data_IF_326215996142
#
_entry.id   IF_326215996142
#
_cell.length_a   1.000
_cell.length_b   1.000
_cell.length_c   1.000
_cell.angle_alpha   90.00
_cell.angle_beta   90.00
_cell.angle_gamma   90.00
#
_symmetry.space_group_name_H-M   'P 1'
#
loop_
_entity.id
_entity.type
_entity.pdbx_description
1 polymer ?
#
# COMPACT_ATOMS: atom_id res chain seq x y z
N UNK A 1 -28.00 -37.06 11.10
CA UNK A 1 -27.18 -38.23 11.36
C UNK A 1 -25.45 -37.35 11.20
N UNK A 2 -24.76 -37.22 12.27
CA UNK A 2 -23.59 -36.66 12.02
C UNK A 2 -22.21 -37.17 11.43
N UNK A 3 -22.12 -36.68 10.20
CA UNK A 3 -20.62 -37.86 9.57
C UNK A 3 -19.37 -37.72 10.50
N UNK A 4 -19.22 -38.66 11.15
CA UNK A 4 -17.69 -38.08 11.95
C UNK A 4 -16.82 -38.61 10.93
N UNK A 5 -15.77 -37.62 10.81
CA UNK A 5 -14.99 -37.87 10.12
C UNK A 5 -13.52 -38.63 10.39
N UNK A 6 -13.43 -40.22 10.19
CA UNK A 6 -12.03 -40.67 10.64
C UNK A 6 -10.92 -39.83 9.92
N UNK A 7 -10.07 -40.05 11.24
CA UNK A 7 -8.52 -39.57 11.60
C UNK A 7 -8.12 -40.67 11.31
N UNK A 8 -7.55 -41.41 9.76
CA UNK A 8 -6.73 -42.46 9.29
C UNK A 8 -5.97 -41.69 8.41
N UNK A 9 -4.78 -41.13 8.49
CA UNK A 9 -3.80 -41.11 7.86
C UNK A 9 -2.82 -41.94 7.98
N UNK A 10 -2.58 -42.77 7.09
CA UNK A 10 -1.33 -43.32 6.46
C UNK A 10 -0.01 -42.26 6.23
N UNK A 11 0.73 -42.73 7.26
CA UNK A 11 2.15 -42.10 7.38
C UNK A 11 2.89 -42.56 6.36
N UNK A 12 2.53 -43.00 5.24
CA UNK A 12 3.78 -43.67 3.84
C UNK A 12 3.57 -43.16 2.74
N UNK A 13 2.91 -41.86 2.51
CA UNK A 13 3.11 -41.35 1.25
C UNK A 13 3.03 -39.94 1.13
N UNK A 14 4.51 -39.63 1.78
CA UNK A 14 5.32 -37.90 1.57
C UNK A 14 6.27 -37.78 1.11
N UNK A 15 6.14 -37.36 -0.06
CA UNK A 15 7.47 -37.28 -0.98
C UNK A 15 8.69 -36.57 0.03
N UNK A 16 9.97 -37.17 -0.28
CA UNK A 16 11.09 -36.93 0.54
C UNK A 16 11.73 -36.10 1.01
N UNK A 17 10.62 -34.48 0.28
CA UNK A 17 11.17 -33.44 0.16
C UNK A 17 10.13 -32.41 1.06
N UNK A 18 9.51 -33.15 2.18
CA UNK A 18 8.59 -31.82 2.85
C UNK A 18 9.49 -31.42 3.64
N UNK A 19 9.82 -29.89 3.63
CA UNK A 19 10.63 -29.23 4.54
C UNK A 19 9.53 -29.00 6.07
N UNK A 20 9.66 -29.93 6.83
CA UNK A 20 9.22 -29.60 8.31
C UNK A 20 9.28 -28.18 8.82
N UNK A 21 8.46 -27.32 8.71
CA UNK A 21 7.99 -26.21 9.39
C UNK A 21 7.58 -26.59 11.02
N UNK A 22 7.99 -26.22 12.03
CA UNK A 22 7.70 -26.32 13.61
C UNK A 22 6.83 -25.33 13.70
N UNK A 23 5.63 -25.87 14.20
CA UNK A 23 4.57 -25.18 14.42
C UNK A 23 4.81 -23.19 15.36
N UNK A 24 4.77 -22.26 14.69
CA UNK A 24 4.80 -21.14 14.99
C UNK A 24 3.64 -20.84 16.02
N UNK A 25 3.69 -19.63 17.06
CA UNK A 25 2.66 -20.09 18.35
C UNK A 25 1.48 -19.07 17.72
N UNK A 26 0.27 -19.49 17.30
CA UNK A 26 -0.95 -18.85 16.89
C UNK A 26 -1.13 -17.60 16.59
N UNK A 27 -1.21 -17.75 14.98
CA UNK A 27 -1.71 -17.01 14.08
C UNK A 27 -3.59 -17.45 14.15
N UNK A 28 -4.02 -16.69 14.50
CA UNK A 28 -5.61 -16.53 14.97
C UNK A 28 -6.07 -15.40 13.43
N UNK A 29 -6.38 -16.27 12.38
CA UNK A 29 -7.60 -15.21 11.25
C UNK A 29 -7.57 -16.00 10.27
N UNK A 30 -8.84 -15.95 9.75
CA UNK A 30 -8.87 -16.87 8.46
C UNK A 30 -7.88 -16.22 7.15
N UNK A 31 -7.37 -14.99 7.66
CA UNK A 31 -6.57 -14.38 6.20
C UNK A 31 -6.18 -14.84 5.62
N UNK A 32 -6.09 -16.69 5.37
CA UNK A 32 -5.43 -17.66 4.32
C UNK A 32 -6.10 -18.56 4.12
N UNK A 33 -7.63 -18.29 3.61
CA UNK A 33 -8.22 -19.80 2.77
C UNK A 33 -7.65 -19.67 1.79
N UNK A 34 -6.75 -18.86 0.67
CA UNK A 34 -6.46 -18.87 -0.46
C UNK A 34 -4.77 -19.49 -0.33
N UNK A 35 -3.79 -18.45 0.74
CA UNK A 35 -2.74 -19.70 0.89
C UNK A 35 -2.69 -20.48 1.21
N UNK A 36 -3.96 -21.01 2.89
CA UNK A 36 -3.65 -22.59 2.94
C UNK A 36 -4.58 -23.56 1.92
N UNK A 37 -4.90 -22.89 1.05
CA UNK A 37 -5.54 -23.65 -0.34
C UNK A 37 -4.07 -24.26 -1.23
N UNK A 38 -3.20 -23.12 -1.68
CA UNK A 38 -1.96 -22.78 -2.00
C UNK A 38 -1.14 -23.79 -1.43
N UNK A 39 -1.32 -23.74 -0.25
CA UNK A 39 0.15 -24.60 0.57
C UNK A 39 -0.93 -25.83 0.54
N UNK A 40 -1.79 -26.23 0.55
CA UNK A 40 -2.41 -28.05 0.43
C UNK A 40 -2.04 -27.93 -0.64
N UNK A 41 -2.82 -27.68 -1.82
CA UNK A 41 -2.51 -27.66 -3.26
C UNK A 41 -1.41 -27.91 -4.21
N UNK A 42 0.17 -27.46 -3.07
CA UNK A 42 1.28 -27.50 -4.20
C UNK A 42 0.86 -25.99 -5.25
N UNK A 43 0.36 -25.71 -5.44
CA UNK A 43 0.27 -24.99 -6.46
C UNK A 43 0.99 -23.43 -6.37
N UNK A 44 1.51 -22.69 -6.61
CA UNK A 44 1.76 -21.20 -6.60
C UNK A 44 0.62 -20.67 -6.84
N UNK A 45 -0.60 -19.71 -6.57
CA UNK A 45 -1.51 -18.80 -6.75
C UNK A 45 -0.95 -17.94 -8.30
N UNK A 46 -1.91 -18.27 -9.33
CA UNK A 46 -1.51 -17.53 -10.66
C UNK A 46 -2.55 -16.27 -10.73
N UNK A 47 -1.43 -14.98 -10.45
CA UNK A 47 -1.87 -13.55 -10.13
C UNK A 47 -2.40 -13.01 -11.47
N UNK A 48 -3.27 -11.97 -11.95
CA UNK A 48 -3.95 -11.59 -13.08
C UNK A 48 -4.34 -9.84 -12.64
N UNK A 49 -4.42 -9.26 -13.83
CA UNK A 49 -4.66 -8.44 -13.52
C UNK A 49 -6.37 -8.58 -14.11
N UNK A 50 -7.41 -8.21 -13.51
CA UNK A 50 -8.46 -8.33 -13.35
C UNK A 50 -9.29 -7.08 -13.85
N UNK A 51 -9.79 -6.24 -14.83
CA UNK A 51 -10.69 -4.91 -14.89
C UNK A 51 -11.54 -4.82 -14.21
N UNK A 52 -11.88 -3.60 -13.43
CA UNK A 52 -13.26 -3.38 -12.60
C UNK A 52 -13.64 -1.95 -12.79
N UNK A 53 -14.70 -1.62 -13.74
CA UNK A 53 -14.55 -0.22 -14.32
C UNK A 53 -13.45 0.64 -14.80
N UNK A 54 -12.71 -0.27 -15.24
CA UNK A 54 -11.29 0.17 -15.95
C UNK A 54 -10.34 0.30 -15.13
N UNK A 55 -10.25 -0.08 -14.15
CA UNK A 55 -9.35 -0.33 -13.13
C UNK A 55 -9.06 -1.31 -12.85
N UNK A 56 -7.77 -1.94 -12.88
CA UNK A 56 -7.10 -3.27 -12.65
C UNK A 56 -6.37 -3.40 -11.48
N UNK A 57 -7.56 -4.89 -11.21
CA UNK A 57 -7.09 -4.93 -9.44
C UNK A 57 -6.46 -6.53 -9.71
N UNK A 58 -5.66 -7.02 -8.39
CA UNK A 58 -4.59 -7.93 -8.33
C UNK A 58 -5.80 -9.07 -8.06
N UNK A 59 -5.64 -10.24 -8.80
CA UNK A 59 -6.67 -11.42 -8.67
C UNK A 59 -6.66 -12.09 -7.41
N UNK A 60 -6.86 -12.70 -6.62
CA UNK A 60 -6.59 -13.44 -5.30
C UNK A 60 -6.02 -12.41 -4.22
N UNK A 61 -5.63 -10.92 -4.72
CA UNK A 61 -5.60 -9.82 -3.15
C UNK A 61 -6.83 -8.77 -3.37
N UNK A 62 -6.85 -8.78 -4.34
CA UNK A 62 -8.55 -7.70 -4.45
C UNK A 62 -9.66 -8.64 -5.08
N UNK A 63 -10.78 -8.50 -4.09
CA UNK A 63 -12.13 -8.87 -5.01
C UNK A 63 -13.29 -7.87 -5.54
N UNK A 64 -13.14 -8.20 -6.76
CA UNK A 64 -14.34 -6.56 -7.61
C UNK A 64 -15.20 -6.29 -6.91
N UNK A 65 -16.04 -7.33 -6.60
CA UNK A 65 -17.32 -6.95 -5.39
C UNK A 65 -17.16 -5.91 -4.24
N UNK A 66 -15.83 -6.56 -3.41
CA UNK A 66 -15.60 -5.52 -2.07
C UNK A 66 -14.80 -4.26 -3.12
N UNK A 67 -14.36 -3.96 -3.62
CA UNK A 67 -13.89 -3.14 -4.23
C UNK A 67 -14.84 -1.95 -5.01
N UNK A 68 -15.77 -2.88 -5.54
CA UNK A 68 -16.77 -1.90 -5.74
C UNK A 68 -18.15 -1.59 -4.84
N UNK A 69 -18.00 -2.18 -4.15
CA UNK A 69 -18.42 -1.61 -2.35
C UNK A 69 -17.71 -0.43 -1.33
N UNK A 70 -16.90 -0.59 -1.56
CA UNK A 70 -15.91 1.02 -1.17
C UNK A 70 -16.84 2.08 -0.74
N UNK A 71 -17.40 2.61 -2.24
CA UNK A 71 -18.04 3.68 -2.25
C UNK A 71 -19.13 3.73 -1.09
N UNK A 72 -20.11 2.76 -0.90
CA UNK A 72 -21.01 2.55 0.42
C UNK A 72 -20.40 2.17 1.45
N UNK A 73 -19.56 2.62 1.83
CA UNK A 73 -18.90 2.26 3.34
C UNK A 73 -19.30 3.56 4.21
N UNK A 74 -19.89 3.45 5.10
CA UNK A 74 -20.52 4.43 6.42
C UNK A 74 -19.17 5.35 6.90
N UNK A 75 -18.93 6.48 6.89
CA UNK A 75 -17.95 7.59 6.98
C UNK A 75 -18.08 8.04 7.95
N UNK A 76 -17.17 8.27 9.60
CA UNK A 76 -17.20 8.63 10.32
C UNK A 76 -16.11 10.18 10.02
N UNK A 77 -16.28 11.34 10.88
CA UNK A 77 -15.43 12.66 10.99
C UNK A 77 -14.30 12.62 10.79
N UNK A 78 -14.36 10.84 12.15
CA UNK A 78 -12.59 10.51 12.65
C UNK A 78 -11.51 9.81 11.64
N UNK A 79 -12.65 9.27 10.63
CA UNK A 79 -12.19 8.52 9.82
C UNK A 79 -10.47 9.06 8.91
N UNK A 80 -9.87 9.00 8.54
CA UNK A 80 -8.27 9.07 7.69
C UNK A 80 -8.05 8.29 6.58
N UNK A 81 -8.37 8.80 5.32
CA UNK A 81 -7.77 7.83 4.38
C UNK A 81 -6.55 8.45 3.39
N UNK A 82 -5.47 7.83 3.51
CA UNK A 82 -3.86 8.32 2.98
C UNK A 82 -3.84 7.02 1.55
N UNK A 83 -4.12 8.27 0.90
CA UNK A 83 -4.12 8.05 -0.84
C UNK A 83 -2.70 8.03 -1.48
N UNK A 84 -2.31 7.27 -1.63
CA UNK A 84 -0.78 7.11 -2.70
C UNK A 84 -1.30 6.56 -3.96
N UNK A 85 -0.62 6.81 -4.94
CA UNK A 85 -0.19 5.87 -6.39
C UNK A 85 0.90 4.58 -5.59
N UNK A 86 0.45 3.57 -6.22
CA UNK A 86 1.99 2.47 -5.58
C UNK A 86 3.52 3.19 -5.68
N UNK A 87 3.84 3.04 -4.91
CA UNK A 87 5.41 3.57 -4.33
C UNK A 87 5.72 4.94 -4.27
N UNK A 88 4.48 5.38 -3.80
CA UNK A 88 4.42 6.83 -3.61
C UNK A 88 4.67 7.55 -2.15
N UNK A 89 5.55 6.65 -1.00
CA UNK A 89 5.51 6.49 0.35
C UNK A 89 4.39 5.53 1.39
N UNK A 90 3.42 5.18 0.66
CA UNK A 90 2.49 4.61 2.07
C UNK A 90 2.75 4.22 3.35
N UNK A 91 4.09 3.10 2.87
CA UNK A 91 4.70 2.79 4.27
C UNK A 91 4.94 3.44 5.30
N UNK A 92 5.60 4.65 4.29
CA UNK A 92 6.13 5.78 5.33
C UNK A 92 4.78 6.51 5.87
N UNK A 93 3.59 6.43 5.25
CA UNK A 93 2.66 7.29 6.40
C UNK A 93 1.99 6.72 6.88
N UNK A 94 1.76 4.60 7.14
CA UNK A 94 1.57 3.73 7.90
C UNK A 94 2.41 4.01 9.21
N UNK A 95 3.48 3.99 9.03
CA UNK A 95 4.57 4.40 10.30
C UNK A 95 4.15 5.97 10.80
N UNK A 96 4.21 6.95 10.41
CA UNK A 96 4.02 8.06 10.85
C UNK A 96 2.51 8.22 11.62
N UNK A 97 1.62 7.72 11.20
CA UNK A 97 0.27 7.68 11.13
C UNK A 97 -0.26 6.92 13.00
N UNK A 98 0.58 5.31 12.14
CA UNK A 98 0.76 4.60 13.66
C UNK A 98 1.04 5.23 14.59
N UNK A 99 2.18 5.96 14.61
CA UNK A 99 2.99 6.72 15.80
C UNK A 99 2.25 7.95 16.42
N UNK A 100 1.44 8.75 15.40
CA UNK A 100 0.85 9.72 15.88
C UNK A 100 -0.21 8.56 16.77
N UNK A 101 -1.01 8.17 16.49
CA UNK A 101 -2.06 7.82 17.11
C UNK A 101 -1.77 7.19 18.86
N UNK A 102 -0.42 7.08 19.09
CA UNK A 102 0.00 6.57 20.37
C UNK A 102 0.86 7.71 20.64
N UNK A 103 1.22 8.71 20.21
CA UNK A 103 1.48 9.75 20.80
C UNK A 103 3.47 9.57 20.66
N UNK A 104 3.79 8.73 19.87
CA UNK A 104 5.26 8.19 19.64
C UNK A 104 5.77 7.37 20.55
N UNK A 105 5.15 6.78 21.19
CA UNK A 105 5.29 5.88 21.88
C UNK A 105 5.34 4.40 21.56
N UNK A 106 6.65 3.89 21.28
CA UNK A 106 6.93 2.97 19.99
C UNK A 106 6.55 1.77 20.96
N UNK A 107 6.29 1.61 22.21
CA UNK A 107 6.07 0.11 22.60
C UNK A 107 5.19 -0.03 22.44
N UNK A 108 3.74 0.75 22.07
CA UNK A 108 2.47 0.03 21.90
C UNK A 108 2.12 -0.13 20.42
N UNK A 109 3.10 -0.10 19.45
CA UNK A 109 3.41 -0.68 18.56
C UNK A 109 4.16 -1.79 18.10
N UNK A 110 4.24 -2.22 19.02
CA UNK A 110 5.27 -3.79 19.01
C UNK A 110 4.16 -4.94 18.64
N UNK A 111 2.90 -4.80 19.11
CA UNK A 111 2.08 -6.01 18.91
C UNK A 111 1.57 -6.25 17.60
N UNK A 112 1.75 -4.83 16.48
CA UNK A 112 1.01 -5.37 15.26
C UNK A 112 1.91 -4.43 14.40
N UNK A 113 1.48 -5.27 12.98
CA UNK A 113 2.31 -4.81 12.10
C UNK A 113 1.66 -3.65 11.37
N UNK A 114 2.63 -2.24 10.88
CA UNK A 114 1.67 -1.16 10.39
C UNK A 114 0.53 -1.68 9.17
N UNK A 115 0.85 -2.83 8.43
CA UNK A 115 -0.65 -3.11 7.77
C UNK A 115 -1.46 -3.05 8.23
N UNK A 116 -2.01 -3.79 10.03
CA UNK A 116 -2.70 -4.45 10.69
C UNK A 116 -3.27 -2.99 11.52
N UNK A 117 -2.40 -2.41 11.21
CA UNK A 117 -3.03 -0.95 12.46
C UNK A 117 -3.45 0.46 11.54
N UNK A 118 -3.25 0.51 9.68
CA UNK A 118 -3.46 0.97 8.53
C UNK A 118 -3.73 0.25 7.76
N UNK A 119 -4.42 -0.25 7.58
CA UNK A 119 -4.92 -1.72 6.55
C UNK A 119 -5.40 -0.49 5.41
N UNK A 120 -4.99 -1.42 3.93
CA UNK A 120 -5.64 -1.16 2.85
C UNK A 120 -7.09 -1.43 2.72
N UNK A 121 -7.52 -0.80 2.28
CA UNK A 121 -9.38 -0.75 2.35
C UNK A 121 -9.65 -1.70 1.29
N UNK A 122 -8.70 -1.67 -0.28
CA UNK A 122 -9.30 -2.65 -1.36
C UNK A 122 -8.96 -4.25 -0.99
N UNK A 123 -8.49 -4.63 0.14
CA UNK A 123 -7.89 -6.37 0.04
C UNK A 123 -9.35 -6.73 0.49
N UNK A 124 -9.13 -8.09 0.17
CA UNK A 124 -10.53 -8.94 0.12
C UNK A 124 -11.31 -8.72 1.94
N UNK A 125 -10.50 -8.91 3.05
CA UNK A 125 -11.34 -8.65 3.82
C UNK A 125 -11.47 -7.16 4.58
N UNK A 126 -11.50 -6.01 3.86
CA UNK A 126 -11.00 -4.77 4.34
C UNK A 126 -12.12 -4.33 5.11
N UNK A 127 -13.67 -4.74 4.67
CA UNK A 127 -14.96 -4.34 4.64
C UNK A 127 -15.25 -4.58 6.21
N UNK A 128 -14.83 -6.00 6.63
CA UNK A 128 -15.40 -6.30 7.68
C UNK A 128 -14.15 -5.43 9.07
N UNK A 129 -12.99 -5.43 8.75
CA UNK A 129 -11.90 -4.60 9.44
C UNK A 129 -12.44 -3.55 9.55
N UNK A 130 -12.59 -2.91 8.39
CA UNK A 130 -13.40 -1.19 8.40
C UNK A 130 -14.46 -1.30 9.12
N UNK A 131 -15.32 -1.78 9.18
CA UNK A 131 -16.79 -1.60 10.16
C UNK A 131 -16.50 -2.57 11.42
N UNK A 132 -15.94 -3.05 11.76
CA UNK A 132 -15.47 -3.35 13.26
C UNK A 132 -14.63 -2.68 13.73
N UNK A 133 -13.44 -1.53 12.88
CA UNK A 133 -12.14 -1.17 13.70
C UNK A 133 -12.80 -0.11 14.71
N UNK A 134 -11.95 0.07 16.02
CA UNK A 134 -12.13 1.07 16.59
C UNK A 134 -12.17 2.42 15.83
N UNK A 135 -13.11 3.92 16.24
CA UNK A 135 -12.61 4.90 15.97
C UNK A 135 -11.52 5.42 16.83
N UNK A 136 -10.29 6.71 15.89
CA UNK A 136 -10.53 7.06 14.63
C UNK A 136 -10.30 5.64 13.48
N UNK A 137 -10.40 5.47 12.54
CA UNK A 137 -10.60 4.29 11.31
C UNK A 137 -9.94 4.79 10.50
N UNK A 138 -7.95 4.51 10.29
CA UNK A 138 -7.37 5.09 9.23
C UNK A 138 -6.85 3.68 8.25
N UNK A 139 -7.03 4.10 7.25
CA UNK A 139 -6.61 3.26 6.35
C UNK A 139 -5.53 3.30 4.87
N UNK A 140 -5.43 2.81 4.19
CA UNK A 140 -4.31 3.42 3.08
C UNK A 140 -5.24 2.69 1.97
N UNK A 141 -5.33 3.72 0.68
CA UNK A 141 -5.81 2.68 -0.70
C UNK A 141 -4.62 3.38 -1.53
N UNK A 142 -4.63 2.33 -3.05
CA UNK A 142 -4.27 2.75 -4.18
C UNK A 142 -5.55 3.03 -5.12
N UNK A 143 -6.76 3.08 -4.35
CA UNK A 143 -7.88 3.15 -5.51
C UNK A 143 -7.98 4.53 -5.88
N UNK A 144 -8.69 4.84 -7.47
CA UNK A 144 -8.60 5.68 -7.81
C UNK A 144 -10.13 6.55 -7.27
N UNK A 145 -10.04 7.76 -6.97
CA UNK A 145 -11.32 8.87 -6.63
C UNK A 145 -12.20 7.90 -7.05
N UNK A 146 -13.40 7.48 -7.72
CA UNK A 146 -14.38 6.87 -8.53
C UNK A 146 -14.53 5.64 -7.95
N UNK A 147 -13.98 4.98 -6.48
CA UNK A 147 -14.01 3.46 -5.70
C UNK A 147 -14.12 4.15 -4.38
N UNK A 148 -14.11 5.51 -4.36
CA UNK A 148 -13.84 5.93 -3.04
C UNK A 148 -15.33 6.26 -2.27
N UNK A 149 -15.18 6.29 -0.88
CA UNK A 149 -16.54 6.68 -0.34
C UNK A 149 -17.29 7.74 -0.47
N UNK A 150 -18.85 7.25 -0.97
CA UNK A 150 -19.33 8.88 -1.36
C UNK A 150 -19.81 9.64 -0.51
N UNK A 151 -19.41 9.22 1.10
CA UNK A 151 -19.42 10.06 2.49
C UNK A 151 -18.53 11.30 2.28
N UNK A 152 -17.41 10.85 1.13
CA UNK A 152 -16.04 11.83 1.85
C UNK A 152 -16.44 13.16 0.85
N UNK A 153 -17.52 13.01 -0.14
CA UNK A 153 -17.80 14.21 -1.23
C UNK A 153 -18.38 15.25 0.14
N UNK A 154 -19.24 14.88 1.10
CA UNK A 154 -20.05 15.51 1.92
C UNK A 154 -18.65 16.10 3.37
N UNK A 155 -17.51 15.82 2.91
CA UNK A 155 -16.73 16.62 4.09
C UNK A 155 -16.66 15.70 5.34
N UNK A 156 -17.11 14.18 5.18
CA UNK A 156 -17.03 13.57 6.24
C UNK A 156 -15.90 13.00 6.32
N UNK A 157 -14.62 12.65 7.14
CA UNK A 157 -13.63 12.34 7.56
C UNK A 157 -12.86 12.99 6.87
N UNK A 158 -11.48 12.24 6.82
CA UNK A 158 -10.24 13.22 6.44
C UNK A 158 -9.17 12.59 5.15
N UNK A 159 -8.81 13.34 4.08
CA UNK A 159 -7.84 12.40 2.81
C UNK A 159 -6.69 13.44 3.12
N UNK A 160 -5.65 12.09 3.30
CA UNK A 160 -4.21 12.83 2.88
C UNK A 160 -3.63 12.04 1.98
N UNK A 161 -3.70 13.09 0.59
CA UNK A 161 -2.81 12.50 -0.88
C UNK A 161 -1.25 12.34 -0.66
N UNK A 162 -0.69 11.77 -1.19
CA UNK A 162 0.87 11.96 -1.09
C UNK A 162 0.89 11.56 -2.73
N UNK A 163 1.38 12.45 -3.16
CA UNK A 163 1.84 12.35 -4.64
C UNK A 163 3.68 12.31 -4.55
N UNK A 164 4.33 11.39 -5.36
CA UNK A 164 5.16 11.50 -6.08
C UNK A 164 5.70 11.78 -7.10
N UNK A 165 7.03 12.36 -7.23
CA UNK A 165 7.70 12.46 -9.02
C UNK A 165 7.40 11.19 -9.78
N UNK A 166 7.01 11.17 -11.48
CA UNK A 166 6.49 9.92 -11.67
C UNK A 166 7.90 8.92 -12.22
N UNK A 167 8.59 9.83 -12.36
CA UNK A 167 10.11 9.33 -12.29
C UNK A 167 10.62 7.96 -11.70
N UNK A 168 10.74 8.60 -10.25
CA UNK A 168 11.13 7.44 -9.19
C UNK A 168 9.89 6.83 -8.89
N UNK A 169 8.66 7.24 -8.77
CA UNK A 169 7.64 6.12 -8.81
C UNK A 169 8.19 4.34 -9.90
N UNK A 170 8.26 5.42 -10.91
CA UNK A 170 8.66 4.28 -12.26
C UNK A 170 9.43 3.64 -11.58
N UNK A 171 10.73 3.84 -11.26
CA UNK A 171 11.87 3.27 -11.07
C UNK A 171 11.60 2.36 -9.61
N UNK A 172 11.21 2.80 -8.69
CA UNK A 172 10.62 2.14 -7.46
C UNK A 172 9.76 0.66 -7.34
N UNK A 173 8.67 1.44 -9.09
CA UNK A 173 7.51 0.43 -9.46
C UNK A 173 8.34 -1.01 -9.63
N UNK A 174 9.20 -0.31 -10.80
CA UNK A 174 9.90 -1.41 -11.48
C UNK A 174 10.71 -2.46 -10.97
N UNK A 175 10.99 -1.81 -10.00
CA UNK A 175 11.95 -2.89 -8.65
C UNK A 175 11.25 -3.46 -7.89
N UNK A 176 9.98 -2.94 -7.33
CA UNK A 176 8.66 -3.49 -6.49
C UNK A 176 8.35 -4.90 -7.50
N UNK A 177 8.59 -4.68 -8.46
CA UNK A 177 7.66 -6.18 -9.28
C UNK A 177 8.59 -7.27 -9.50
N UNK A 178 9.83 -6.74 -9.24
CA UNK A 178 10.62 -8.31 -9.33
C UNK A 178 11.00 -8.76 -8.12
N UNK A 179 10.43 -8.50 -6.82
CA UNK A 179 10.18 -9.18 -6.15
C UNK A 179 8.70 -9.10 -5.08
N UNK A 180 7.66 -8.64 -5.71
CA UNK A 180 6.43 -8.99 -5.41
C UNK A 180 5.15 -9.43 -6.42
N UNK A 181 5.89 -10.90 -5.85
CA UNK A 181 5.18 -12.68 -6.56
C UNK A 181 3.58 -12.23 -7.11
N UNK A 182 2.48 -10.76 -6.73
CA UNK A 182 1.48 -10.79 -6.91
C UNK A 182 1.17 -10.09 -8.13
N UNK A 183 2.32 -9.87 -8.57
CA UNK A 183 2.87 -8.86 -9.68
C UNK A 183 3.58 -9.68 -10.68
N UNK A 184 3.58 -9.06 -11.93
CA UNK A 184 3.82 -9.42 -13.17
C UNK A 184 5.77 -9.29 -12.69
N UNK A 185 6.79 -10.04 -13.27
CA UNK A 185 8.08 -10.00 -12.95
C UNK A 185 8.28 -8.78 -14.75
N UNK A 186 9.03 -8.11 -14.23
CA UNK A 186 9.29 -7.37 -15.78
C UNK A 186 10.35 -8.39 -16.52
N UNK A 187 10.24 -7.82 -17.78
CA UNK A 187 11.34 -8.16 -18.40
C UNK A 187 13.05 -7.17 -18.24
N UNK A 188 12.80 -6.23 -18.43
CA UNK A 188 13.26 -5.15 -19.05
C UNK A 188 12.54 -3.93 -18.76
N UNK A 189 13.56 -2.64 -18.29
CA UNK A 189 13.04 -1.64 -17.96
C UNK A 189 11.78 -0.92 -18.71
N UNK A 190 12.61 -1.13 -20.23
CA UNK A 190 11.88 -0.50 -21.51
C UNK A 190 10.62 -0.98 -21.30
N UNK A 191 10.24 -2.16 -21.53
CA UNK A 191 9.46 -2.82 -21.60
C UNK A 191 7.84 -2.34 -20.22
N UNK A 192 8.76 -2.24 -19.25
CA UNK A 192 8.04 -2.04 -18.15
C UNK A 192 7.65 -0.46 -18.31
N UNK A 193 8.33 0.47 -18.68
CA UNK A 193 8.11 1.86 -18.96
C UNK A 193 7.27 2.10 -20.05
N UNK A 194 6.60 1.39 -20.81
CA UNK A 194 5.49 1.57 -21.61
C UNK A 194 4.00 0.95 -21.04
N UNK A 195 4.38 0.13 -20.35
CA UNK A 195 3.29 -0.76 -19.41
C UNK A 195 3.31 0.16 -18.23
N UNK A 196 3.92 0.69 -17.58
CA UNK A 196 3.73 2.14 -17.03
C UNK A 196 2.85 3.42 -17.24
N UNK A 197 3.28 3.48 -18.34
CA UNK A 197 3.16 5.11 -19.69
C UNK A 197 1.87 4.94 -19.85
N UNK A 198 1.22 3.51 -20.56
CA UNK A 198 -0.22 2.70 -21.10
C UNK A 198 -0.77 2.59 -19.70
N UNK A 199 -0.39 2.71 -18.46
CA UNK A 199 -1.27 2.39 -17.47
C UNK A 199 -1.48 0.80 -17.45
N UNK A 200 -0.52 0.00 -18.22
CA UNK A 200 -1.01 -1.55 -17.91
C UNK A 200 -0.29 -2.22 -16.66
N UNK A 201 0.18 -1.39 -15.60
CA UNK A 201 0.02 -2.07 -14.33
C UNK A 201 -1.22 -1.84 -13.07
N UNK A 202 -1.40 -2.28 -11.92
CA UNK A 202 -1.79 -2.13 -11.15
C UNK A 202 -1.53 -0.57 -10.90
N UNK A 203 -2.66 -0.07 -10.29
CA UNK A 203 -2.77 1.64 -9.68
C UNK A 203 -3.26 2.30 -11.24
N UNK A 204 -2.90 1.79 -12.51
CA UNK A 204 -3.54 2.68 -13.99
C UNK A 204 -2.43 3.37 -14.67
N UNK A 205 -2.68 3.88 -14.90
CA UNK A 205 -2.20 5.50 -15.34
C UNK A 205 -1.62 6.73 -14.19
N UNK A 206 -0.22 6.87 -13.63
CA UNK A 206 -0.07 7.76 -12.99
C UNK A 206 -0.53 9.50 -12.31
N UNK A 207 -0.51 9.36 -13.86
CA UNK A 207 -1.03 11.21 -14.35
C UNK A 207 -2.93 11.23 -14.01
N UNK A 208 -3.69 10.11 -14.53
CA UNK A 208 -5.50 10.23 -14.65
C UNK A 208 -5.00 10.13 -12.99
N UNK A 209 -4.34 9.09 -12.36
CA UNK A 209 -4.57 8.80 -10.46
C UNK A 209 -4.22 10.24 -9.75
N UNK A 210 -3.49 11.20 -10.31
CA UNK A 210 -3.24 11.67 -9.52
C UNK A 210 -4.17 13.22 -9.55
N UNK A 211 -4.48 13.30 -11.21
CA UNK A 211 -5.82 14.35 -11.47
C UNK A 211 -6.98 14.42 -11.36
N UNK A 212 -7.30 12.63 -11.16
CA UNK A 212 -8.74 12.16 -10.26
C UNK A 212 -9.07 13.02 -9.48
N UNK A 213 -8.02 12.91 -8.18
CA UNK A 213 -7.77 13.07 -7.39
C UNK A 213 -7.92 14.46 -6.81
N UNK A 214 -6.97 15.38 -7.58
CA UNK A 214 -6.79 16.65 -7.37
C UNK A 214 -8.03 17.54 -8.01
N UNK A 215 -9.05 17.04 -8.66
CA UNK A 215 -9.47 17.23 -9.27
C UNK A 215 -10.76 17.84 -8.30
N UNK A 216 -11.34 16.62 -7.47
CA UNK A 216 -11.90 16.69 -6.83
C UNK A 216 -12.04 17.04 -5.07
N UNK A 217 -10.45 17.65 -4.81
CA UNK A 217 -9.75 18.08 -3.38
C UNK A 217 -10.48 18.81 -2.64
N UNK A 218 -11.61 19.84 -3.26
CA UNK A 218 -12.13 20.87 -2.80
C UNK A 218 -13.52 20.09 -2.07
N UNK A 219 -14.26 18.96 -2.61
CA UNK A 219 -15.17 18.66 -2.15
C UNK A 219 -14.53 17.53 -0.70
N UNK A 220 -13.54 17.87 -0.76
CA UNK A 220 -13.21 16.53 0.73
C UNK A 220 -12.55 17.69 1.51
N UNK A 221 -12.48 17.02 2.85
CA UNK A 221 -11.46 17.22 3.64
C UNK A 221 -10.25 16.98 3.65
N UNK A 222 -8.95 17.81 2.49
CA UNK A 222 -8.16 16.75 1.60
C UNK A 222 -6.97 17.45 2.13
N UNK A 223 -5.81 17.38 2.57
CA UNK A 223 -4.07 17.24 2.73
C UNK A 223 -3.61 16.67 1.63
N UNK A 224 -2.98 17.55 0.41
CA UNK A 224 -2.22 17.75 -0.37
C UNK A 224 -0.22 17.51 0.23
N UNK A 225 0.16 16.47 0.35
CA UNK A 225 1.96 16.11 0.84
C UNK A 225 2.68 15.77 -0.42
N UNK A 226 4.11 15.44 -0.53
CA UNK A 226 4.52 15.28 -1.59
C UNK A 226 5.17 14.13 -0.74
N UNK A 227 6.02 12.92 -1.46
CA UNK A 227 6.91 12.67 -0.79
C UNK A 227 8.13 13.13 -0.80
N UNK A 228 9.02 14.20 -1.75
CA UNK A 228 9.52 14.73 -1.27
C UNK A 228 9.58 15.76 -1.10
N UNK A 229 8.24 16.29 0.08
CA UNK A 229 8.65 17.06 0.97
C UNK A 229 9.15 16.53 2.33
N UNK A 230 8.38 15.63 2.47
CA UNK A 230 8.88 14.27 3.28
C UNK A 230 10.35 14.23 3.86
N UNK A 231 10.81 13.59 2.10
CA UNK A 231 12.35 14.08 2.50
C UNK A 231 12.86 15.43 2.74
N UNK A 232 12.61 16.20 2.57
CA UNK A 232 13.07 17.53 2.77
C UNK A 232 13.29 17.80 4.32
N UNK A 233 11.79 17.87 4.68
CA UNK A 233 11.45 18.09 6.30
C UNK A 233 10.30 17.51 6.58
N UNK A 234 11.30 16.13 7.04
CA UNK A 234 9.87 14.90 8.05
C UNK A 234 9.11 16.06 9.04
N UNK A 235 9.48 16.83 10.03
CA UNK A 235 9.57 17.16 11.39
C UNK A 235 8.34 18.31 10.53
N UNK A 236 8.26 19.19 9.59
CA UNK A 236 7.24 20.37 9.04
C UNK A 236 6.32 19.47 8.33
N UNK A 237 6.59 18.22 7.78
CA UNK A 237 5.37 17.71 7.22
C UNK A 237 4.21 17.00 8.43
N UNK A 238 5.20 16.25 9.56
CA UNK A 238 4.75 15.68 10.65
C UNK A 238 3.22 16.74 11.22
N UNK A 239 3.92 17.88 11.50
CA UNK A 239 2.96 19.16 11.88
C UNK A 239 2.07 19.69 11.57
N UNK A 240 1.88 19.45 10.10
CA UNK A 240 0.25 19.87 9.13
C UNK A 240 0.02 18.62 9.06
N UNK A 241 -0.16 17.38 9.18
CA UNK A 241 -0.59 16.13 9.51
C UNK A 241 -1.32 16.39 10.62
N UNK A 242 -0.23 16.30 11.92
CA UNK A 242 -0.72 16.84 13.13
C UNK A 242 -2.28 17.18 13.48
N UNK A 243 -2.14 18.85 12.61
CA UNK A 243 -2.55 19.99 12.72
C UNK A 243 -4.05 19.11 11.68
N UNK A 244 -4.04 18.78 10.61
CA UNK A 244 -4.82 18.15 9.79
C UNK A 244 -5.88 17.48 10.70
N UNK A 245 -5.10 16.31 11.13
CA UNK A 245 -6.44 15.49 12.25
C UNK A 245 -6.27 16.42 13.65
N UNK A 246 -6.27 17.20 13.44
CA UNK A 246 -6.55 17.69 14.96
C UNK A 246 -6.07 16.78 16.15
N UNK A 247 -4.48 16.37 16.23
CA UNK A 247 -4.08 15.90 16.73
C UNK A 247 -2.88 16.67 17.80
N UNK A 248 -3.09 16.71 19.24
CA UNK A 248 -2.25 17.33 19.95
C UNK A 248 -1.15 16.75 20.32
N UNK A 249 0.14 16.74 20.15
CA UNK A 249 1.39 16.23 20.32
C UNK A 249 2.25 17.32 20.84
N UNK A 250 2.96 16.83 22.47
CA UNK A 250 3.86 18.06 22.73
C UNK A 250 5.23 18.03 21.97
N UNK A 251 6.10 18.58 22.04
CA UNK A 251 6.84 18.37 21.50
C UNK A 251 8.31 17.80 21.38
N UNK A 252 8.30 17.19 22.44
CA UNK A 252 8.83 15.50 22.79
C UNK A 252 8.04 14.63 21.94
N UNK A 253 6.85 14.49 21.97
CA UNK A 253 6.18 13.28 21.09
C UNK A 253 6.10 13.77 19.50
N UNK A 254 6.28 15.01 19.25
CA UNK A 254 6.26 15.31 17.85
C UNK A 254 7.49 14.78 17.27
N UNK A 255 9.14 15.32 18.60
CA UNK A 255 10.32 14.50 17.84
C UNK A 255 9.87 12.90 18.01
N UNK A 256 9.87 12.46 18.63
CA UNK A 256 9.61 11.02 18.82
C UNK A 256 8.93 10.27 17.89
N UNK A 257 8.16 10.76 17.03
CA UNK A 257 7.25 10.32 15.78
C UNK A 257 7.82 10.54 15.04
N UNK A 258 8.84 11.91 14.53
CA UNK A 258 9.77 12.40 13.55
C UNK A 258 10.87 11.43 13.61
N UNK A 259 11.58 11.14 14.81
CA UNK A 259 12.72 10.07 14.74
C UNK A 259 12.72 8.88 14.66
N UNK A 260 11.46 7.97 15.17
CA UNK A 260 10.70 6.46 14.35
C UNK A 260 10.31 6.42 13.42
N UNK A 261 10.16 8.02 12.66
CA UNK A 261 9.87 7.54 11.37
C UNK A 261 10.95 7.94 10.23
N UNK A 262 11.91 7.90 10.97
CA UNK A 262 13.18 7.87 9.87
C UNK A 262 13.76 6.68 9.25
N UNK A 263 14.03 6.92 7.84
CA UNK A 263 14.55 5.40 7.51
C UNK A 263 15.13 4.66 8.24
N UNK A 264 16.55 4.98 8.63
CA UNK A 264 17.42 4.41 9.35
C UNK A 264 16.66 3.69 10.36
N UNK A 265 15.35 4.06 11.46
CA UNK A 265 14.70 3.61 11.98
C UNK A 265 13.81 2.64 11.97
N UNK A 266 12.85 3.10 11.00
CA UNK A 266 11.94 2.08 10.02
C UNK A 266 12.43 0.72 9.51
N UNK A 267 13.89 1.05 8.68
CA UNK A 267 14.83 -0.32 8.15
C UNK A 267 14.58 -1.30 9.40
N UNK A 268 15.01 -1.30 10.60
CA UNK A 268 15.00 -2.23 11.56
C UNK A 268 14.29 -2.15 12.39
N UNK A 269 13.18 -1.72 12.45
CA UNK A 269 11.69 -1.83 12.85
C UNK A 269 10.77 -2.88 12.08
N UNK A 270 10.61 -4.52 12.76
CA UNK A 270 10.10 -5.26 12.11
C UNK A 270 8.66 -5.10 11.87
N UNK A 271 8.12 -4.14 12.94
CA UNK A 271 6.80 -3.54 11.90
C UNK A 271 6.35 -2.67 11.38
N UNK A 272 7.18 -2.23 10.78
CA UNK A 272 6.93 -1.42 9.66
C UNK A 272 8.08 -1.24 8.76
N UNK A 273 9.04 -2.65 8.51
CA UNK A 273 9.82 -2.87 7.46
C UNK A 273 9.62 -3.77 6.60
N UNK A 274 8.23 -4.24 6.60
CA UNK A 274 7.45 -5.40 5.71
C UNK A 274 8.10 -6.83 5.49
N UNK A 275 9.77 -7.20 6.18
CA UNK A 275 10.16 -8.49 6.10
C UNK A 275 9.30 -9.75 6.70
N UNK A 276 8.13 -9.39 7.46
CA UNK A 276 7.62 -10.05 8.21
C UNK A 276 6.35 -10.75 7.14
N UNK A 277 6.47 -10.09 6.29
CA UNK A 277 5.09 -9.83 4.75
C UNK A 277 5.19 -11.70 4.58
N UNK A 278 4.38 -12.23 4.22
CA UNK A 278 4.91 -14.03 3.33
C UNK A 278 5.71 -13.88 1.75
N UNK A 279 6.40 -15.15 2.23
CA UNK A 279 7.23 -14.97 0.71
C UNK A 279 6.61 -15.35 -0.35
N UNK A 280 5.47 -15.84 -0.15
CA UNK A 280 4.10 -16.14 -1.00
C UNK A 280 3.78 -14.33 -1.81
N UNK A 281 3.80 -13.63 -1.27
CA UNK A 281 3.76 -12.25 -1.76
C UNK A 281 4.48 -11.36 -2.06
N UNK A 282 5.86 -11.53 -1.07
CA UNK A 282 6.86 -10.66 -1.03
C UNK A 282 8.11 -11.20 -0.85
N UNK A 283 8.86 -11.95 -2.24
CA UNK A 283 10.20 -12.62 -2.24
C UNK A 283 11.45 -11.67 -1.79
N UNK A 284 11.71 -11.49 -0.39
CA UNK A 284 12.39 -10.53 0.39
C UNK A 284 14.00 -11.25 -0.16
N UNK A 285 14.29 -12.79 -0.47
CA UNK A 285 15.71 -13.45 -1.12
C UNK A 285 16.13 -12.59 -2.22
N UNK A 286 14.73 -12.16 -4.00
CA UNK A 286 15.49 -11.29 -4.64
C UNK A 286 16.28 -10.21 -4.38
N UNK A 287 16.10 -9.07 -3.01
CA UNK A 287 16.32 -8.36 -3.02
C UNK A 287 16.81 -7.89 -1.68
N UNK A 288 18.42 -8.59 -1.48
CA UNK A 288 19.00 -8.39 -0.41
C UNK A 288 19.18 -6.79 0.12
N UNK A 289 19.17 -5.64 -1.08
CA UNK A 289 19.66 -4.48 -1.46
C UNK A 289 18.48 -3.45 -0.94
N UNK A 290 17.56 -4.32 -1.85
CA UNK A 290 16.40 -3.20 -2.20
C UNK A 290 15.37 -3.28 -0.79
N UNK A 291 15.20 -2.71 0.35
CA UNK A 291 14.37 -2.74 1.15
C UNK A 291 12.66 -1.90 0.39
N UNK A 292 11.59 -2.17 0.93
CA UNK A 292 10.95 -1.07 0.38
C UNK A 292 10.80 0.17 0.87
N UNK A 293 11.36 0.06 1.45
CA UNK A 293 11.70 2.02 2.02
C UNK A 293 13.07 2.28 1.31
N UNK A 294 13.51 1.73 0.33
CA UNK A 294 15.01 2.25 0.07
C UNK A 294 14.50 3.59 -0.99
N UNK A 295 15.10 4.47 -0.85
CA UNK A 295 15.27 5.31 -1.61
C UNK A 295 16.05 5.65 -2.99
N UNK A 296 15.51 5.48 -4.19
CA UNK A 296 16.47 4.88 -5.22
C UNK A 296 16.66 6.49 -5.96
N UNK A 297 18.03 7.32 -5.63
CA UNK A 297 18.18 8.41 -6.39
C UNK A 297 18.65 8.36 -7.68
N UNK A 298 18.60 9.26 -8.61
CA UNK A 298 18.74 9.33 -9.83
C UNK A 298 20.01 9.11 -9.99
N UNK A 299 21.15 9.02 -9.02
CA UNK A 299 22.48 8.47 -9.33
C UNK A 299 22.77 6.84 -10.09
N UNK A 300 22.12 6.38 -10.15
CA UNK A 300 22.16 5.13 -10.39
C UNK A 300 22.02 4.39 -12.16
N UNK A 301 20.82 5.41 -12.74
CA UNK A 301 20.63 5.40 -14.56
C UNK A 301 20.75 6.66 -15.29
N UNK A 302 21.19 6.33 -15.97
CA UNK A 302 21.56 7.64 -16.97
C UNK A 302 19.99 7.58 -17.48
N UNK A 303 18.57 8.38 -17.19
CA UNK A 303 17.58 8.23 -18.14
C UNK A 303 17.96 8.56 -19.57
N UNK A 304 16.97 8.07 -20.24
CA UNK A 304 16.79 8.71 -21.61
C UNK A 304 16.18 9.93 -21.78
N UNK A 305 16.39 11.05 -21.65
CA UNK A 305 15.64 12.14 -21.73
C UNK A 305 14.71 12.76 -22.85
N UNK A 306 15.41 12.52 -23.81
CA UNK A 306 14.47 12.42 -25.02
C UNK A 306 12.98 11.79 -25.09
N UNK A 307 12.51 10.93 -24.03
CA UNK A 307 11.15 10.71 -23.97
C UNK A 307 10.42 11.28 -23.29
N UNK A 308 10.95 11.60 -22.23
CA UNK A 308 10.15 12.78 -21.26
C UNK A 308 10.11 14.03 -21.96
N UNK A 309 10.89 15.01 -22.82
CA UNK A 309 10.70 16.08 -23.59
C UNK A 309 9.33 15.90 -24.56
N UNK A 310 9.22 14.72 -25.07
CA UNK A 310 7.90 14.75 -25.90
C UNK A 310 6.39 14.65 -24.69
N UNK A 311 6.94 13.92 -23.45
CA UNK A 311 5.30 14.22 -22.47
C UNK A 311 5.52 15.58 -22.03
N UNK A 312 6.33 16.24 -21.50
CA UNK A 312 6.21 17.33 -21.52
C UNK A 312 5.23 18.25 -22.34
N UNK A 313 5.58 18.29 -23.74
CA UNK A 313 4.94 18.74 -25.08
C UNK A 313 2.94 18.24 -25.05
N UNK A 314 3.13 17.05 -24.54
CA UNK A 314 1.85 16.37 -24.77
C UNK A 314 1.26 17.06 -23.61
N UNK A 315 1.02 17.55 -22.59
CA UNK A 315 0.76 17.62 -21.39
C UNK A 315 0.47 19.35 -21.18
N UNK A 316 1.60 20.27 -21.69
CA UNK A 316 1.35 21.05 -22.37
C UNK A 316 0.77 21.74 -23.10
N UNK A 317 0.56 21.05 -24.59
CA UNK A 317 -0.81 21.43 -25.21
C UNK A 317 -2.17 20.89 -24.88
N UNK A 318 -2.64 19.87 -24.24
CA UNK A 318 -3.92 19.89 -23.57
C UNK A 318 -4.48 21.16 -22.81
N UNK A 319 -3.50 21.38 -21.64
CA UNK A 319 -3.60 22.92 -21.21
C UNK A 319 -3.89 24.20 -22.12
N UNK A 320 -3.27 24.43 -23.02
CA UNK A 320 -3.79 25.27 -24.30
C UNK A 320 -4.77 25.36 -24.75
N UNK A 321 -5.49 24.27 -24.70
CA UNK A 321 -6.79 23.76 -25.79
C UNK A 321 -7.96 24.12 -24.49
N UNK A 322 -8.15 24.71 -23.73
CA UNK A 322 -9.05 24.74 -22.46
C UNK A 322 -9.28 26.78 -21.98
#
# INVERSE_FOLDING_TARGET
MPITVRTDLNASALPANAIFFPPQPSFTGKRYTTVLYCLISGEAPEYKLVPLRGFKLISGIHSPEVVDQIQNFEIQDSDVFVITYPKSGTIWLQQILSLIEVKGDVTRTNEQLNSERVPWIELLDSRKQFVSAPSPRICVSHLPYKFMPLGLKQKKGKVIYVARNPKDVLVSYFHFHKYANMLETPKDFDTFFEKFMEGNVFGNCWFEHVKSWCSHKDEMNFLYITYEEMIKDLRSVVERITSFLARNLTSQQLNDVVEHSTFKNMKNNPQANYQQIPVILLNHQICHNLLPLTVVTDSLFPYNESKWWMLILIFCDEEKRK
#
